data_IF_131705816011
#
_entry.id   IF_131705816011
#
_cell.length_a   1.000
_cell.length_b   1.000
_cell.length_c   1.000
_cell.angle_alpha   90.00
_cell.angle_beta   90.00
_cell.angle_gamma   90.00
#
_symmetry.space_group_name_H-M   'P 1'
#
loop_
_entity.id
_entity.type
_entity.pdbx_description
1 polymer ?
#
# COMPACT_ATOMS: atom_id res chain seq x y z
N UNK A 1 7.09 27.64 -9.36
CA UNK A 1 7.26 26.53 -10.16
C UNK A 1 8.26 25.27 -9.33
N UNK A 2 8.44 25.27 -8.27
CA UNK A 2 9.35 23.97 -7.33
C UNK A 2 8.03 23.19 -6.51
N UNK A 3 7.16 24.02 -6.22
CA UNK A 3 6.06 23.58 -5.74
C UNK A 3 5.31 22.10 -6.88
N UNK A 4 5.18 22.42 -8.06
CA UNK A 4 4.65 22.15 -9.34
C UNK A 4 5.07 20.31 -9.68
N UNK A 5 6.37 20.85 -9.47
CA UNK A 5 7.83 19.30 -9.50
C UNK A 5 7.53 18.69 -8.95
N UNK A 6 7.43 19.23 -7.92
CA UNK A 6 7.47 18.30 -6.39
C UNK A 6 5.89 16.74 -6.42
N UNK A 7 5.24 17.83 -6.88
CA UNK A 7 3.88 17.08 -6.88
C UNK A 7 3.54 16.37 -8.30
N UNK A 8 4.65 16.29 -8.99
CA UNK A 8 4.91 14.98 -10.25
C UNK A 8 5.46 14.22 -10.03
N UNK A 9 6.56 14.27 -8.81
CA UNK A 9 7.95 13.90 -8.85
C UNK A 9 7.17 12.65 -7.44
N UNK A 10 6.02 12.94 -6.83
CA UNK A 10 5.91 12.27 -5.60
C UNK A 10 3.82 11.50 -5.66
N UNK A 11 3.50 11.98 -6.48
CA UNK A 11 2.04 12.01 -6.42
C UNK A 11 1.50 13.16 -6.09
N UNK A 12 0.49 12.34 -5.35
CA UNK A 12 -0.56 13.10 -4.35
C UNK A 12 -0.63 13.04 -2.74
N UNK A 13 0.88 12.50 -2.34
CA UNK A 13 0.86 11.17 -1.64
C UNK A 13 1.25 12.04 -0.56
N UNK A 14 0.56 12.49 0.95
CA UNK A 14 1.32 13.22 2.36
C UNK A 14 2.36 12.76 2.69
N UNK A 15 3.50 13.85 2.85
CA UNK A 15 4.49 13.73 3.43
C UNK A 15 4.93 12.77 4.44
N UNK A 16 3.58 12.44 5.50
CA UNK A 16 3.92 11.16 5.86
C UNK A 16 4.16 9.59 5.53
N UNK A 17 3.39 9.52 4.94
CA UNK A 17 3.49 8.21 3.45
C UNK A 17 4.65 8.64 3.39
N UNK A 18 5.57 9.47 2.61
CA UNK A 18 6.94 9.35 1.84
C UNK A 18 8.07 9.15 3.02
N UNK A 19 7.62 9.44 4.04
CA UNK A 19 8.61 9.39 5.02
C UNK A 19 8.43 7.82 5.73
N UNK A 20 7.51 7.12 5.59
CA UNK A 20 7.44 6.00 5.99
C UNK A 20 7.52 4.62 5.53
N UNK A 21 7.53 4.75 3.66
CA UNK A 21 7.61 3.67 2.72
C UNK A 21 8.79 4.47 1.76
N UNK A 22 9.36 3.32 1.07
CA UNK A 22 10.29 3.93 0.05
C UNK A 22 9.69 4.12 -1.39
N UNK A 23 8.77 3.68 -1.37
CA UNK A 23 7.72 3.54 -2.54
C UNK A 23 7.85 5.11 -2.88
N UNK A 24 7.92 5.59 -4.61
CA UNK A 24 7.99 6.84 -5.15
C UNK A 24 6.66 6.56 -6.12
N UNK A 25 6.69 7.64 -7.12
CA UNK A 25 5.71 7.90 -8.06
C UNK A 25 6.42 6.96 -9.18
N UNK A 26 6.18 6.23 -10.35
CA UNK A 26 4.72 6.00 -10.36
C UNK A 26 4.27 4.73 -9.42
N UNK A 27 5.11 4.14 -8.75
CA UNK A 27 4.39 2.83 -7.97
C UNK A 27 4.53 3.10 -6.51
N UNK A 28 3.66 4.29 -5.91
CA UNK A 28 3.41 4.54 -4.75
C UNK A 28 1.99 4.75 -4.62
N UNK A 29 1.23 3.86 -4.07
CA UNK A 29 -0.42 3.47 -4.09
C UNK A 29 -1.05 4.13 -2.70
N UNK A 30 -0.69 4.80 -2.50
CA UNK A 30 -1.16 5.50 -0.60
C UNK A 30 -1.07 6.65 -0.97
N UNK A 31 -2.04 7.44 -0.73
CA UNK A 31 -1.85 8.78 -0.79
C UNK A 31 -2.32 9.68 0.42
N UNK A 32 -3.20 9.08 1.42
CA UNK A 32 -2.85 9.81 2.98
C UNK A 32 -3.10 8.62 4.13
N UNK A 33 -2.55 8.67 5.43
CA UNK A 33 -3.19 7.69 6.42
C UNK A 33 -4.17 8.14 6.86
N UNK A 34 -5.42 7.40 7.15
CA UNK A 34 -6.18 7.87 7.79
C UNK A 34 -6.72 8.14 8.76
N UNK A 35 -6.16 6.74 9.58
CA UNK A 35 -6.10 6.64 11.09
C UNK A 35 -5.33 5.03 11.22
N UNK A 36 -4.55 5.51 12.36
CA UNK A 36 -3.40 4.25 12.84
C UNK A 36 -3.33 4.44 14.27
N UNK A 37 -3.03 2.86 14.60
CA UNK A 37 -3.25 2.62 16.26
C UNK A 37 -2.02 1.48 16.33
N UNK A 38 -1.65 0.83 17.40
CA UNK A 38 -0.58 -0.05 17.59
C UNK A 38 -0.88 -1.58 16.13
N UNK A 39 -1.67 -1.82 16.48
CA UNK A 39 -1.88 -3.05 15.66
C UNK A 39 -2.71 -2.35 13.97
N UNK A 40 -3.23 -1.74 13.98
CA UNK A 40 -4.03 -1.81 12.50
C UNK A 40 -3.84 -0.15 12.56
N UNK A 41 -3.81 0.44 10.72
CA UNK A 41 -3.91 1.12 9.90
C UNK A 41 -4.88 1.56 8.91
N UNK A 42 -5.55 2.43 8.96
CA UNK A 42 -6.73 2.71 7.53
C UNK A 42 -5.74 3.83 6.90
N UNK A 43 -5.95 3.75 5.41
CA UNK A 43 -4.99 4.33 4.63
C UNK A 43 -6.03 4.88 3.31
N UNK A 44 -5.87 6.07 2.75
CA UNK A 44 -7.01 6.18 1.45
C UNK A 44 -5.85 5.99 0.34
N UNK A 45 -6.73 6.14 -0.98
CA UNK A 45 -6.35 6.13 -2.09
C UNK A 45 -7.17 6.58 -2.77
N UNK A 46 -6.96 7.87 -3.90
CA UNK A 46 -7.91 8.19 -4.81
C UNK A 46 -7.29 7.27 -6.32
N UNK A 47 -8.09 7.24 -6.69
CA UNK A 47 -7.86 6.68 -8.39
C UNK A 47 -8.17 7.60 -9.73
N UNK A 48 -6.85 8.01 -10.14
CA UNK A 48 -6.86 9.67 -10.89
C UNK A 48 -7.04 8.67 -12.33
N UNK A 49 -7.86 9.26 -13.05
CA UNK A 49 -7.38 9.25 -14.24
C UNK A 49 -6.65 8.63 -15.24
N UNK A 50 -5.33 9.45 -14.76
CA UNK A 50 -4.32 9.46 -15.19
C UNK A 50 -3.02 8.55 -15.31
N UNK A 51 -3.88 7.83 -14.47
CA UNK A 51 -2.95 6.63 -13.58
C UNK A 51 -2.76 5.75 -14.84
N UNK A 52 -1.14 5.15 -14.96
CA UNK A 52 -0.89 4.45 -16.16
C UNK A 52 -1.08 2.78 -16.45
N UNK A 53 -1.51 2.93 -15.26
CA UNK A 53 -2.43 0.98 -15.74
C UNK A 53 -3.43 1.73 -16.09
N UNK A 54 -4.47 2.80 -16.20
CA UNK A 54 -5.51 2.56 -17.10
C UNK A 54 -5.63 2.78 -17.71
N UNK A 55 -4.26 2.62 -19.14
CA UNK A 55 -3.93 3.27 -20.25
C UNK A 55 -3.70 1.80 -20.81
N UNK A 56 -3.82 0.63 -20.12
CA UNK A 56 -3.23 -0.62 -20.98
C UNK A 56 -4.47 -1.75 -20.51
N UNK A 57 -5.07 -1.19 -18.84
CA UNK A 57 -6.19 -2.41 -18.18
C UNK A 57 -7.23 -1.62 -18.25
N UNK A 58 -8.30 -1.94 -18.87
CA UNK A 58 -8.37 -2.39 -19.83
C UNK A 58 -8.66 -1.07 -21.52
N UNK A 59 -8.47 -0.16 -22.07
CA UNK A 59 -8.40 0.78 -22.67
C UNK A 59 -9.89 1.02 -22.59
N UNK A 60 -11.00 0.23 -23.48
CA UNK A 60 -12.41 0.88 -23.44
C UNK A 60 -13.47 0.80 -22.22
N UNK A 61 -12.52 -0.11 -20.49
CA UNK A 61 -13.21 0.07 -19.59
C UNK A 61 -12.22 -0.24 -18.63
N UNK A 62 -11.06 1.12 -18.60
CA UNK A 62 -10.55 1.53 -17.63
C UNK A 62 -10.83 0.87 -16.05
N UNK A 63 -9.96 -0.29 -15.83
CA UNK A 63 -9.99 -0.41 -14.30
C UNK A 63 -8.55 -1.17 -13.45
N UNK A 64 -8.69 -0.59 -12.53
CA UNK A 64 -7.62 -1.01 -11.41
C UNK A 64 -7.27 -2.74 -11.19
N UNK A 65 -5.90 -2.94 -12.06
CA UNK A 65 -5.68 -4.16 -11.83
C UNK A 65 -5.58 -4.47 -10.33
N UNK A 66 -6.63 -5.82 -10.08
CA UNK A 66 -6.35 -6.51 -8.91
C UNK A 66 -5.04 -6.48 -7.69
N UNK A 67 -4.15 -6.91 -8.69
CA UNK A 67 -2.97 -7.13 -7.83
C UNK A 67 -2.35 -5.76 -7.21
N UNK A 68 -2.69 -4.99 -7.99
CA UNK A 68 -2.20 -3.50 -7.77
C UNK A 68 -2.97 -2.70 -6.47
N UNK A 69 -4.34 -3.28 -6.48
CA UNK A 69 -4.59 -3.29 -5.10
C UNK A 69 -3.98 -3.67 -4.36
N UNK A 70 -4.44 -5.03 -4.11
CA UNK A 70 -3.00 -5.86 -3.58
C UNK A 70 -2.14 -5.14 -2.94
N UNK A 71 -1.19 -4.77 -4.09
CA UNK A 71 0.22 -3.70 -3.48
C UNK A 71 -0.29 -2.95 -3.30
N UNK A 72 -1.33 -1.56 -2.90
CA UNK A 72 -1.81 -1.03 -1.86
C UNK A 72 -1.71 -0.69 -0.55
N UNK A 73 -2.47 -2.24 0.04
CA UNK A 73 -2.94 -2.94 0.91
C UNK A 73 -0.91 -3.37 1.55
N UNK A 74 -0.63 -3.97 0.61
CA UNK A 74 1.22 -4.13 1.26
C UNK A 74 1.99 -2.92 1.48
N UNK A 75 1.37 -1.94 0.81
CA UNK A 75 2.24 -0.45 1.38
C UNK A 75 1.42 0.18 2.43
N UNK A 76 0.17 0.18 2.54
CA UNK A 76 -0.64 0.76 3.84
C UNK A 76 -0.07 -0.16 5.53
N UNK A 77 0.10 -1.86 4.99
CA UNK A 77 1.16 -2.07 6.20
C UNK A 77 2.06 -2.48 6.21
N UNK A 78 3.13 -1.79 5.20
CA UNK A 78 4.48 -1.35 5.26
C UNK A 78 4.36 0.19 6.40
N UNK A 79 3.56 0.94 6.01
CA UNK A 79 3.17 1.95 7.03
C UNK A 79 2.63 2.22 8.14
N UNK A 80 2.41 0.78 8.36
CA UNK A 80 2.15 0.51 10.17
C UNK A 80 3.51 -0.12 10.45
N UNK A 81 3.95 -1.09 9.62
CA UNK A 81 5.27 -1.40 10.45
C UNK A 81 6.18 -0.45 10.50
N UNK A 82 6.76 0.43 10.12
CA UNK A 82 7.46 1.75 10.03
C UNK A 82 7.42 2.65 10.89
N UNK A 83 5.78 2.70 11.32
CA UNK A 83 5.77 3.29 12.79
C UNK A 83 5.49 2.95 13.75
N UNK A 84 4.86 1.74 13.83
CA UNK A 84 4.27 0.75 15.25
C UNK A 84 4.87 -0.37 15.18
N UNK A 85 5.54 -1.05 14.61
CA UNK A 85 6.07 -2.53 15.03
C UNK A 85 7.13 -3.09 14.62
N UNK A 86 8.30 -1.91 13.92
CA UNK A 86 9.88 -2.19 14.20
C UNK A 86 10.88 -1.04 14.47
N UNK A 87 11.62 -1.48 15.94
CA UNK A 87 12.49 -0.30 15.71
C UNK A 87 13.26 0.06 14.74
N UNK A 88 13.23 1.25 14.35
CA UNK A 88 13.94 1.78 12.81
C UNK A 88 15.76 1.03 13.65
N UNK A 89 16.57 1.32 14.52
CA UNK A 89 17.65 1.18 14.73
C UNK A 89 18.01 -0.44 14.66
N UNK A 90 16.89 -1.32 15.09
CA UNK A 90 17.48 -2.71 14.88
C UNK A 90 17.42 -3.39 13.24
N UNK A 91 16.47 -2.49 12.62
CA UNK A 91 16.71 -2.43 11.07
C UNK A 91 17.39 -2.03 10.17
N UNK A 92 18.06 -1.42 10.33
CA UNK A 92 19.33 -0.53 9.81
C UNK A 92 19.83 -1.31 8.66
N UNK A 93 19.72 -1.30 7.32
CA UNK A 93 19.70 -1.65 6.22
C UNK A 93 18.47 -2.60 5.74
N UNK A 94 17.70 -3.01 6.80
CA UNK A 94 16.75 -3.91 6.35
C UNK A 94 15.33 -3.26 5.43
N UNK A 95 15.27 -3.65 4.30
CA UNK A 95 13.54 -3.42 3.65
C UNK A 95 12.47 -4.35 4.23
N UNK A 96 11.23 -4.09 4.15
CA UNK A 96 10.44 -5.28 4.05
C UNK A 96 10.19 -5.70 2.80
N UNK A 97 9.64 -6.77 2.70
CA UNK A 97 9.33 -7.50 1.05
C UNK A 97 8.11 -8.14 1.32
N UNK A 98 7.46 -8.37 -0.02
CA UNK A 98 6.59 -9.00 0.36
C UNK A 98 7.21 -10.51 0.51
N UNK A 99 6.72 -11.39 1.51
CA UNK A 99 7.41 -13.37 0.77
C UNK A 99 6.34 -14.09 0.60
N UNK A 100 4.53 -13.72 0.96
CA UNK A 100 3.50 -14.46 0.68
C UNK A 100 2.58 -13.90 1.10
N UNK A 101 1.56 -14.51 0.07
CA UNK A 101 0.18 -14.65 -0.10
C UNK A 101 -0.94 -16.00 -0.03
N UNK A 102 -1.60 -15.90 1.56
CA UNK A 102 -1.70 -17.19 2.00
C UNK A 102 -3.23 -17.18 1.15
N UNK A 103 -3.70 -15.91 1.19
CA UNK A 103 -5.35 -16.14 0.33
C UNK A 103 -5.51 -14.40 -0.04
N UNK A 104 -6.17 -13.77 -1.63
CA UNK A 104 -6.65 -13.39 -1.74
C UNK A 104 -7.95 -13.41 -2.41
N UNK A 105 -8.77 -12.38 -2.41
CA UNK A 105 -10.47 -12.82 -2.83
C UNK A 105 -10.73 -11.28 -3.28
N UNK A 106 -10.93 -10.97 -4.82
CA UNK A 106 -11.02 -10.36 -5.49
C UNK A 106 -12.74 -10.18 -5.40
N UNK A 107 -13.28 -9.47 -5.09
CA UNK A 107 -14.69 -9.22 -5.25
C UNK A 107 -15.39 -8.08 -5.98
N UNK A 108 -14.29 -6.96 -6.07
CA UNK A 108 -15.57 -6.11 -7.37
C UNK A 108 -14.21 -5.44 -7.56
N UNK A 109 -14.60 -4.52 -9.09
CA UNK A 109 -13.96 -3.92 -9.47
C UNK A 109 -13.52 -2.33 -8.85
N UNK A 110 -12.17 -1.46 -9.35
CA UNK A 110 -11.80 -0.60 -8.95
C UNK A 110 -11.78 0.06 -10.19
N UNK A 111 -13.13 1.10 -10.43
CA UNK A 111 -12.54 2.54 -11.61
C UNK A 111 -12.21 3.66 -11.27
N UNK A 112 -11.14 4.50 -12.48
CA UNK A 112 -11.26 5.44 -12.05
C UNK A 112 -12.20 6.96 -11.37
N UNK A 113 -11.26 7.78 -10.61
CA UNK A 113 -12.38 8.63 -9.38
C UNK A 113 -12.92 7.65 -8.47
N UNK A 114 -12.83 6.47 -8.83
CA UNK A 114 -13.00 5.91 -7.18
C UNK A 114 -11.93 6.17 -5.85
N UNK A 115 -12.42 6.39 -4.85
CA UNK A 115 -11.48 6.32 -3.37
C UNK A 115 -11.43 4.76 -2.91
N UNK A 116 -10.04 4.22 -2.47
CA UNK A 116 -10.06 3.34 -2.38
C UNK A 116 -9.63 3.31 -0.54
N UNK A 117 -10.68 2.70 0.36
CA UNK A 117 -9.98 2.85 1.94
C UNK A 117 -9.14 1.93 1.78
N UNK A 118 -7.90 1.94 2.40
CA UNK A 118 -7.02 0.60 2.69
C UNK A 118 -6.77 0.49 3.96
N UNK A 119 -7.29 -1.04 4.31
CA UNK A 119 -6.85 -1.41 5.55
C UNK A 119 -5.79 -2.39 5.53
N UNK A 120 -5.02 -2.34 6.92
CA UNK A 120 -4.03 -3.67 6.90
C UNK A 120 -4.45 -3.48 8.64
N UNK A 121 -4.32 -4.80 9.24
CA UNK A 121 -4.12 -4.98 10.61
C UNK A 121 -3.18 -6.46 10.91
N UNK A 122 -2.28 -6.36 11.60
CA UNK A 122 -1.00 -6.68 11.92
C UNK A 122 -1.42 -8.17 12.90
N UNK A 123 -1.53 -9.37 12.78
CA UNK A 123 -2.04 -10.61 13.16
C UNK A 123 -0.38 -11.08 14.36
N UNK A 124 0.32 -10.80 13.64
CA UNK A 124 1.36 -11.63 14.52
C UNK A 124 2.87 -11.72 13.93
N UNK A 125 3.74 -11.64 14.84
CA UNK A 125 5.21 -11.27 14.64
C UNK A 125 6.21 -12.98 14.66
N UNK A 126 6.77 -13.66 14.06
CA UNK A 126 7.59 -14.68 13.48
C UNK A 126 8.74 -14.74 13.32
N UNK A 127 9.94 -14.64 14.10
CA UNK A 127 11.15 -13.89 13.83
C UNK A 127 11.01 -12.56 12.63
N UNK A 128 11.56 -12.70 11.75
CA UNK A 128 11.58 -11.24 10.40
C UNK A 128 10.37 -11.21 9.50
N UNK A 129 9.00 -12.18 10.02
CA UNK A 129 7.86 -11.96 9.50
C UNK A 129 6.83 -11.50 10.05
N UNK A 130 6.38 -10.39 9.62
CA UNK A 130 4.79 -9.76 10.14
C UNK A 130 3.98 -10.62 9.30
N UNK A 131 2.64 -11.16 9.97
CA UNK A 131 1.70 -11.56 8.75
C UNK A 131 0.63 -10.66 9.38
N UNK A 132 -0.62 -10.70 8.25
CA UNK A 132 -1.05 -9.27 7.87
C UNK A 132 -2.42 -9.88 7.60
N UNK A 133 -3.80 -9.35 8.05
CA UNK A 133 -4.94 -9.55 6.94
C UNK A 133 -5.23 -7.74 6.63
N UNK A 134 -5.70 -7.67 5.43
CA UNK A 134 -6.07 -6.64 4.54
C UNK A 134 -6.98 -6.42 3.84
N UNK A 135 -7.98 -5.38 3.78
CA UNK A 135 -8.73 -4.96 2.89
C UNK A 135 -9.00 -3.71 2.32
N UNK A 136 -9.08 -3.95 0.97
CA UNK A 136 -9.66 -2.48 0.20
C UNK A 136 -10.92 -2.16 -0.15
N UNK A 137 -11.63 -1.21 0.20
CA UNK A 137 -13.39 -0.93 0.25
C UNK A 137 -13.01 0.21 -0.85
N UNK A 138 -14.24 0.46 -1.30
CA UNK A 138 -15.12 1.24 -1.74
C UNK A 138 -15.97 2.07 -1.00
N UNK A 139 -16.44 2.72 -0.54
CA UNK A 139 -17.69 3.05 0.94
C UNK A 139 -17.53 2.06 1.56
N UNK A 140 -18.95 1.35 1.82
CA UNK A 140 -18.78 -0.27 2.19
C UNK A 140 -18.70 -1.34 1.77
N UNK A 141 -18.42 -0.96 0.77
CA UNK A 141 -17.75 -2.31 -0.05
C UNK A 141 -17.02 -2.58 -0.04
N UNK A 142 -16.93 -3.95 -0.03
CA UNK A 142 -15.03 -4.71 0.14
C UNK A 142 -14.80 -5.01 -1.40
N UNK A 143 -13.61 -5.08 -1.75
CA UNK A 143 -13.62 -5.01 -3.16
C UNK A 143 -12.15 -6.00 -3.75
N UNK A 144 -11.19 -5.91 -2.34
CA UNK A 144 -10.46 -7.45 -2.10
C UNK A 144 -10.28 -6.94 -0.63
N UNK A 145 -10.01 -8.50 -0.30
CA UNK A 145 -9.78 -9.36 1.17
C UNK A 145 -8.25 -10.00 1.00
N UNK A 146 -7.36 -9.67 2.00
CA UNK A 146 -6.11 -10.15 1.75
C UNK A 146 -5.71 -11.21 2.80
N UNK A 147 -4.77 -11.95 2.76
CA UNK A 147 -3.67 -12.74 4.10
C UNK A 147 -2.58 -12.69 3.18
N UNK A 148 -1.89 -11.83 4.28
CA UNK A 148 -0.22 -11.93 3.32
C UNK A 148 0.92 -11.87 4.70
N UNK A 149 1.90 -12.09 4.31
CA UNK A 149 3.16 -12.03 5.08
C UNK A 149 4.18 -11.15 4.41
N UNK A 150 5.07 -9.86 5.07
CA UNK A 150 5.95 -9.15 5.16
C UNK A 150 7.17 -9.46 5.86
N UNK A 151 8.06 -9.75 4.91
CA UNK A 151 9.48 -10.30 5.51
C UNK A 151 10.31 -9.36 5.61
N UNK A 152 11.40 -9.13 6.58
CA UNK A 152 12.72 -7.91 6.70
C UNK A 152 13.85 -8.79 5.97
N UNK A 153 14.65 -8.34 5.22
CA UNK A 153 15.59 -8.64 4.18
C UNK A 153 16.10 -7.51 3.96
N UNK A 154 17.96 -8.18 4.24
CA UNK A 154 19.10 -7.29 3.97
C UNK A 154 18.96 -6.42 2.46
N UNK A 155 18.98 -4.99 2.71
CA UNK A 155 19.03 -4.29 1.27
C UNK A 155 20.39 -4.64 0.68
N UNK A 156 20.98 -4.80 1.63
CA UNK A 156 22.46 -5.14 0.43
C UNK A 156 22.78 -6.45 -0.28
N UNK A 157 21.81 -7.51 -0.59
CA UNK A 157 21.57 -9.07 -0.88
C UNK A 157 20.77 -8.14 -2.56
N UNK A 158 20.67 -7.41 -2.69
CA UNK A 158 19.20 -7.17 -3.77
C UNK A 158 20.33 -6.30 -4.88
#
# INVERSE_FOLDING_TARGET
MLYKRSMVENGNATQEVLNSIPHRFPFLFVDRVVSLTEGRIVAERILRKEEFFFQGHYPQMPLMPGVLICEAIFQTAGILMSKKLINQASVEGKVPVLTRINSAKFKRMAFPGDTLNLEASFEQKVKDFYFFKGTAKKQDQILVSIEFVLGMVDAKGL
#
